data_IF_766884524572
#
_entry.id   IF_766884524572
#
_cell.length_a   1.000
_cell.length_b   1.000
_cell.length_c   1.000
_cell.angle_alpha   90.00
_cell.angle_beta   90.00
_cell.angle_gamma   90.00
#
_symmetry.space_group_name_H-M   'P 1'
#
loop_
_entity.id
_entity.type
_entity.pdbx_description
1 polymer ?
#
# COMPACT_ATOMS: atom_id res chain seq x y z
N UNK A 1 -21.74 25.16 -11.53
CA UNK A 1 -23.55 24.66 -11.23
C UNK A 1 -23.71 24.52 -9.83
N UNK A 2 -24.74 25.19 -9.08
CA UNK A 2 -25.35 24.39 -8.37
C UNK A 2 -25.94 23.26 -8.66
N UNK A 3 -26.63 22.17 -7.72
CA UNK A 3 -26.83 20.96 -8.50
C UNK A 3 -28.86 21.57 -8.27
N UNK A 4 -29.53 22.06 -9.26
CA UNK A 4 -30.54 22.75 -9.39
C UNK A 4 -31.22 21.24 -10.16
N UNK A 5 -32.40 21.93 -10.55
CA UNK A 5 -33.72 21.11 -11.71
C UNK A 5 -32.98 19.76 -11.93
N UNK A 6 -31.87 19.80 -12.92
CA UNK A 6 -31.34 18.65 -13.99
C UNK A 6 -31.16 17.63 -13.07
N UNK A 7 -30.75 17.53 -11.39
CA UNK A 7 -29.63 16.70 -10.73
C UNK A 7 -30.93 15.67 -11.21
N UNK A 8 -31.93 14.99 -11.25
CA UNK A 8 -32.89 14.39 -11.12
C UNK A 8 -32.93 13.66 -12.96
N UNK A 9 -32.84 14.64 -13.62
CA UNK A 9 -32.49 14.51 -15.17
C UNK A 9 -31.62 13.35 -15.43
N UNK A 10 -30.56 14.20 -15.18
CA UNK A 10 -29.02 13.92 -15.12
C UNK A 10 -29.30 12.01 -14.57
N UNK A 11 -29.55 11.96 -13.16
CA UNK A 11 -29.93 10.92 -12.30
C UNK A 11 -30.51 9.90 -13.20
N UNK A 12 -31.97 9.93 -14.25
CA UNK A 12 -32.30 9.63 -15.01
C UNK A 12 -31.68 8.99 -16.22
N UNK A 13 -30.51 9.40 -16.72
CA UNK A 13 -30.39 8.95 -17.68
C UNK A 13 -29.47 7.46 -17.61
N UNK A 14 -28.94 6.98 -16.08
CA UNK A 14 -29.03 5.46 -16.09
C UNK A 14 -29.53 4.53 -16.71
N UNK A 15 -31.15 5.16 -16.68
CA UNK A 15 -32.37 4.22 -17.11
C UNK A 15 -32.18 4.38 -18.81
N UNK A 16 -31.29 4.86 -19.33
CA UNK A 16 -31.76 5.26 -20.75
C UNK A 16 -31.24 3.36 -21.55
N UNK A 17 -31.81 3.47 -22.90
CA UNK A 17 -31.74 1.90 -23.36
C UNK A 17 -30.36 2.13 -24.13
N UNK A 18 -29.46 3.28 -24.43
CA UNK A 18 -28.25 3.24 -25.25
C UNK A 18 -27.03 3.22 -24.36
N UNK A 19 -26.26 2.20 -24.01
CA UNK A 19 -25.25 2.14 -23.21
C UNK A 19 -24.20 3.30 -23.06
N UNK A 20 -24.30 4.22 -24.14
CA UNK A 20 -23.00 4.98 -24.65
C UNK A 20 -23.60 6.17 -23.61
N UNK A 21 -24.82 6.34 -23.63
CA UNK A 21 -25.75 7.47 -22.82
C UNK A 21 -25.26 7.05 -21.63
N UNK A 22 -25.69 5.63 -20.57
CA UNK A 22 -25.59 5.27 -19.30
C UNK A 22 -24.39 5.73 -18.99
N UNK A 23 -23.06 5.28 -19.71
CA UNK A 23 -21.78 5.53 -19.31
C UNK A 23 -20.79 6.97 -19.49
N UNK A 24 -21.40 7.98 -20.14
CA UNK A 24 -21.26 8.94 -19.77
C UNK A 24 -22.09 9.77 -18.92
N UNK A 25 -23.15 9.31 -18.51
CA UNK A 25 -24.22 10.04 -17.56
C UNK A 25 -23.34 9.36 -16.36
N UNK A 26 -23.18 7.77 -16.18
CA UNK A 26 -22.59 7.87 -14.56
C UNK A 26 -21.05 8.36 -14.38
N UNK A 27 -20.01 8.66 -15.47
CA UNK A 27 -19.11 9.44 -15.46
C UNK A 27 -19.30 10.53 -14.69
N UNK A 28 -20.27 11.63 -15.28
CA UNK A 28 -20.85 12.66 -14.82
C UNK A 28 -21.20 12.31 -13.39
N UNK A 29 -22.26 11.36 -13.12
CA UNK A 29 -22.46 11.64 -11.53
C UNK A 29 -21.80 11.23 -10.48
N UNK A 30 -20.36 10.61 -11.47
CA UNK A 30 -19.26 10.31 -10.68
C UNK A 30 -18.62 11.30 -10.16
N UNK A 31 -18.39 12.50 -10.95
CA UNK A 31 -17.77 14.02 -10.56
C UNK A 31 -18.77 14.27 -9.96
N UNK A 32 -20.14 14.48 -9.69
CA UNK A 32 -21.04 15.51 -9.44
C UNK A 32 -21.40 14.68 -7.94
N UNK A 33 -21.31 14.19 -7.53
CA UNK A 33 -21.86 13.18 -6.30
C UNK A 33 -20.39 13.26 -5.19
N UNK A 34 -19.55 13.58 -5.40
CA UNK A 34 -18.39 13.65 -4.87
C UNK A 34 -18.43 15.19 -3.81
N UNK A 35 -19.36 16.48 -5.02
CA UNK A 35 -19.06 17.92 -4.26
C UNK A 35 -20.81 17.88 -3.86
N UNK A 36 -21.76 16.93 -4.06
CA UNK A 36 -23.22 16.98 -4.06
C UNK A 36 -23.65 15.58 -3.69
N UNK A 37 -23.13 14.94 -2.55
CA UNK A 37 -23.90 13.93 -2.52
C UNK A 37 -25.51 13.43 -2.62
N UNK A 38 -25.90 14.32 -1.67
CA UNK A 38 -27.65 13.93 -1.54
C UNK A 38 -28.23 14.10 -2.54
N UNK A 39 -27.96 15.35 -3.36
CA UNK A 39 -28.65 15.18 -4.93
C UNK A 39 -28.72 14.07 -5.98
N UNK A 40 -27.36 13.61 -5.63
CA UNK A 40 -27.14 12.24 -6.51
C UNK A 40 -27.56 11.09 -5.98
N UNK A 41 -28.40 10.89 -4.71
CA UNK A 41 -28.44 9.78 -3.99
C UNK A 41 -29.27 8.65 -4.81
N UNK A 42 -29.91 9.05 -5.24
CA UNK A 42 -30.42 8.97 -6.33
C UNK A 42 -30.13 7.91 -7.25
N UNK A 43 -28.77 7.97 -7.60
CA UNK A 43 -28.19 6.99 -8.63
C UNK A 43 -27.93 5.82 -8.11
N UNK A 44 -27.90 5.39 -7.59
CA UNK A 44 -27.26 4.36 -6.28
C UNK A 44 -28.30 2.92 -6.92
N UNK A 45 -29.66 3.36 -6.35
CA UNK A 45 -30.22 2.07 -6.81
C UNK A 45 -30.50 1.56 -8.04
N UNK A 46 -30.35 2.94 -9.03
CA UNK A 46 -30.31 2.50 -10.44
C UNK A 46 -29.09 1.82 -11.00
N UNK A 47 -27.81 2.20 -10.71
CA UNK A 47 -26.63 1.59 -10.83
C UNK A 47 -26.37 -0.07 -10.23
N UNK A 48 -26.76 -0.03 -9.39
CA UNK A 48 -27.18 -1.63 -8.90
C UNK A 48 -27.60 -2.18 -10.02
N UNK A 49 -29.21 -1.35 -9.95
CA UNK A 49 -30.22 -2.62 -10.88
C UNK A 49 -29.45 -2.98 -12.55
N UNK A 50 -28.53 -1.94 -12.87
CA UNK A 50 -27.58 -1.77 -14.30
C UNK A 50 -26.52 -3.00 -13.96
N UNK A 51 -25.96 -2.50 -13.22
CA UNK A 51 -25.20 -3.90 -12.81
C UNK A 51 -25.14 -5.03 -13.12
N UNK A 52 -26.63 -5.34 -12.20
CA UNK A 52 -26.89 -6.66 -11.71
C UNK A 52 -27.54 -7.21 -13.27
N UNK A 53 -28.33 -6.40 -14.36
CA UNK A 53 -28.69 -6.57 -15.02
C UNK A 53 -27.64 -7.57 -16.31
N UNK A 54 -26.57 -5.99 -16.17
CA UNK A 54 -25.36 -6.91 -16.88
C UNK A 54 -24.91 -7.80 -17.02
N UNK A 55 -24.10 -8.38 -15.49
CA UNK A 55 -23.83 -9.57 -15.16
C UNK A 55 -24.80 -10.35 -15.52
N UNK A 56 -25.67 -10.73 -15.44
CA UNK A 56 -26.83 -11.32 -15.80
C UNK A 56 -27.37 -11.73 -17.18
N UNK A 57 -26.78 -11.00 -18.20
CA UNK A 57 -26.80 -10.45 -19.52
C UNK A 57 -26.34 -12.17 -20.26
N UNK A 58 -27.35 -12.14 -21.07
CA UNK A 58 -26.44 -13.16 -22.18
C UNK A 58 -25.78 -12.86 -22.75
N UNK A 59 -25.05 -13.77 -23.86
CA UNK A 59 -24.11 -12.84 -25.07
C UNK A 59 -25.04 -12.14 -26.26
N UNK A 60 -26.30 -12.45 -26.22
CA UNK A 60 -27.12 -12.53 -26.93
C UNK A 60 -27.47 -11.00 -27.11
N UNK A 61 -27.47 -9.92 -26.08
CA UNK A 61 -28.53 -8.85 -25.23
C UNK A 61 -27.92 -7.69 -25.27
N UNK A 62 -26.44 -8.07 -25.05
CA UNK A 62 -25.50 -6.79 -25.26
C UNK A 62 -24.35 -6.90 -26.51
N UNK A 63 -24.65 -7.19 -27.90
CA UNK A 63 -23.81 -7.61 -28.72
C UNK A 63 -22.73 -6.53 -28.77
N UNK A 64 -23.26 -4.97 -29.21
CA UNK A 64 -22.70 -4.19 -29.75
C UNK A 64 -21.38 -3.58 -28.30
N UNK A 65 -21.47 -3.84 -26.90
CA UNK A 65 -21.23 -3.50 -25.88
C UNK A 65 -20.69 -4.92 -24.90
N UNK A 66 -20.51 -6.34 -25.69
CA UNK A 66 -19.65 -7.51 -25.34
C UNK A 66 -18.32 -7.14 -26.07
N UNK A 67 -17.26 -7.08 -25.13
CA UNK A 67 -15.86 -6.78 -25.08
C UNK A 67 -15.50 -8.17 -24.84
N UNK A 68 -14.67 -9.09 -25.82
CA UNK A 68 -14.07 -10.12 -26.09
C UNK A 68 -15.50 -11.71 -24.79
N UNK A 69 -16.36 -11.73 -24.89
CA UNK A 69 -17.21 -12.02 -23.95
C UNK A 69 -17.46 -11.89 -22.57
N UNK A 70 -17.20 -10.66 -22.38
CA UNK A 70 -17.45 -9.24 -21.46
C UNK A 70 -18.32 -8.69 -21.56
N UNK A 71 -19.58 -8.49 -20.79
CA UNK A 71 -20.79 -7.57 -21.05
C UNK A 71 -20.23 -6.15 -20.66
N UNK A 72 -19.97 -4.86 -21.65
CA UNK A 72 -19.89 -3.72 -20.98
C UNK A 72 -18.19 -3.83 -20.08
N UNK A 73 -17.76 -4.02 -19.91
CA UNK A 73 -16.63 -3.65 -18.77
C UNK A 73 -16.45 -2.79 -18.40
N UNK A 74 -16.15 -1.68 -18.93
CA UNK A 74 -16.17 -0.82 -18.60
C UNK A 74 -17.34 0.58 -18.27
N UNK A 75 -18.35 0.33 -18.96
CA UNK A 75 -19.35 0.67 -17.41
C UNK A 75 -19.76 -0.18 -15.91
N UNK A 76 -19.56 -1.26 -16.28
CA UNK A 76 -19.25 -2.02 -14.89
C UNK A 76 -18.47 -1.34 -13.52
N UNK A 77 -16.95 -0.86 -14.33
CA UNK A 77 -15.97 -0.58 -13.82
C UNK A 77 -16.62 1.10 -13.43
N UNK A 78 -17.24 1.78 -13.87
CA UNK A 78 -17.69 3.18 -14.43
C UNK A 78 -18.80 3.09 -13.02
N UNK A 79 -19.66 1.94 -13.09
CA UNK A 79 -20.66 1.88 -12.05
C UNK A 79 -20.49 1.71 -10.24
N UNK A 80 -19.42 0.56 -10.25
CA UNK A 80 -18.76 0.00 -9.32
C UNK A 80 -17.95 1.12 -8.57
N UNK A 81 -16.84 1.61 -9.31
CA UNK A 81 -16.58 3.52 -9.13
C UNK A 81 -17.57 4.48 -8.65
N UNK A 82 -18.60 4.52 -9.09
CA UNK A 82 -19.58 5.75 -8.80
C UNK A 82 -20.06 4.98 -7.59
N UNK A 83 -20.79 3.39 -7.15
CA UNK A 83 -21.46 3.32 -5.79
C UNK A 83 -20.22 3.13 -4.76
N UNK A 84 -18.54 3.63 -5.11
CA UNK A 84 -17.91 4.04 -3.81
C UNK A 84 -18.22 5.26 -3.38
N UNK A 85 -18.75 6.46 -3.74
CA UNK A 85 -18.95 7.39 -3.77
C UNK A 85 -20.19 7.46 -2.13
N UNK A 86 -20.51 6.51 -1.78
CA UNK A 86 -21.85 6.37 -1.27
C UNK A 86 -21.88 5.21 -0.25
N UNK A 87 -22.48 5.82 1.17
CA UNK A 87 -22.33 4.56 1.76
C UNK A 87 -23.09 3.08 1.66
N UNK A 88 -23.00 1.91 2.21
CA UNK A 88 -23.24 0.63 1.90
C UNK A 88 -25.46 0.81 1.89
N UNK A 89 -26.11 0.55 0.57
CA UNK A 89 -27.43 0.88 1.32
C UNK A 89 -27.83 -0.01 2.61
N UNK A 90 -28.79 0.53 3.14
CA UNK A 90 -29.20 -0.19 4.43
C UNK A 90 -30.14 -1.70 3.87
N UNK A 91 -30.70 -1.58 2.09
CA UNK A 91 -31.59 -2.57 1.90
C UNK A 91 -30.86 -3.51 0.99
N UNK A 92 -29.83 -3.05 1.01
CA UNK A 92 -28.75 -3.99 -0.26
C UNK A 92 -28.42 -5.34 0.37
N UNK A 93 -29.20 -6.50 -0.13
CA UNK A 93 -29.22 -7.67 0.10
C UNK A 93 -27.99 -8.09 -0.35
N UNK A 94 -26.97 -8.53 0.34
CA UNK A 94 -25.84 -9.39 0.40
C UNK A 94 -25.53 -10.12 -0.70
N UNK A 95 -26.82 -10.29 -1.31
CA UNK A 95 -26.70 -11.53 -2.45
C UNK A 95 -26.25 -10.63 -3.84
N UNK A 96 -26.37 -9.01 -3.89
CA UNK A 96 -26.01 -8.49 -5.68
C UNK A 96 -24.42 -8.56 -5.53
N UNK A 97 -23.89 -8.34 -4.17
CA UNK A 97 -22.45 -8.11 -4.51
C UNK A 97 -21.36 -9.35 -4.92
N UNK A 98 -22.27 -10.33 -4.24
CA UNK A 98 -21.89 -11.98 -4.54
C UNK A 98 -21.84 -12.22 -6.33
N UNK A 99 -22.75 -11.66 -6.82
CA UNK A 99 -22.49 -11.93 -8.41
C UNK A 99 -21.84 -11.03 -9.10
N UNK A 100 -20.98 -10.30 -8.82
CA UNK A 100 -20.06 -9.44 -8.84
C UNK A 100 -18.81 -10.64 -8.72
N UNK A 101 -18.28 -11.17 -7.92
CA UNK A 101 -17.46 -11.74 -7.74
C UNK A 101 -16.73 -13.06 -8.30
N UNK A 102 -18.23 -13.77 -7.96
CA UNK A 102 -19.31 -15.07 -8.96
C UNK A 102 -19.41 -14.61 -10.16
N UNK A 103 -19.14 -13.93 -10.97
CA UNK A 103 -19.36 -13.44 -12.30
C UNK A 103 -18.55 -14.90 -12.90
N UNK A 104 -19.63 -15.39 -13.67
CA UNK A 104 -19.72 -16.93 -14.56
C UNK A 104 -17.79 -17.26 -14.70
N UNK A 105 -17.40 -17.87 -14.26
CA UNK A 105 -16.61 -19.27 -14.50
C UNK A 105 -16.61 -19.54 -16.11
N UNK A 106 -16.34 -18.83 -16.99
CA UNK A 106 -17.08 -19.45 -18.24
C UNK A 106 -16.70 -21.03 -18.48
N UNK A 107 -17.43 -21.31 -18.89
CA UNK A 107 -17.68 -23.27 -19.23
C UNK A 107 -16.83 -23.10 -20.20
N UNK A 108 -16.83 -22.68 -21.28
CA UNK A 108 -16.19 -22.53 -22.68
C UNK A 108 -14.82 -22.49 -22.02
N UNK A 109 -14.04 -23.66 -22.06
CA UNK A 109 -12.44 -23.15 -22.97
C UNK A 109 -11.84 -22.56 -24.29
N UNK A 110 -12.89 -21.94 -24.23
CA UNK A 110 -11.90 -20.92 -26.08
C UNK A 110 -10.81 -20.90 -24.93
N UNK A 111 -9.73 -20.52 -26.08
CA UNK A 111 -8.41 -20.48 -25.62
C UNK A 111 -8.92 -18.75 -25.44
N UNK A 112 -8.94 -18.21 -24.30
CA UNK A 112 -8.92 -16.88 -23.91
C UNK A 112 -7.71 -16.45 -23.75
N UNK A 113 -8.33 -14.98 -24.96
CA UNK A 113 -6.96 -13.93 -25.12
C UNK A 113 -6.52 -13.11 -23.83
N UNK A 114 -5.70 -12.94 -23.74
CA UNK A 114 -5.64 -12.01 -22.92
C UNK A 114 -6.01 -11.01 -22.99
N UNK A 115 -6.90 -10.30 -23.88
CA UNK A 115 -8.15 -9.12 -23.54
C UNK A 115 -8.83 -9.66 -23.25
N UNK A 116 -9.43 -10.98 -23.07
CA UNK A 116 -10.65 -11.46 -22.26
C UNK A 116 -10.01 -11.08 -20.60
N UNK A 117 -9.14 -11.55 -20.60
CA UNK A 117 -8.28 -11.61 -19.06
C UNK A 117 -8.60 -10.49 -18.64
N UNK A 118 -8.00 -9.45 -19.16
CA UNK A 118 -7.52 -8.06 -18.47
C UNK A 118 -9.03 -7.25 -18.51
N UNK A 119 -10.19 -8.03 -19.55
CA UNK A 119 -11.48 -7.17 -19.35
C UNK A 119 -12.25 -7.49 -17.77
N UNK A 120 -12.19 -9.19 -17.88
CA UNK A 120 -12.89 -9.99 -16.90
C UNK A 120 -11.97 -9.42 -15.56
N UNK A 121 -10.63 -8.95 -15.32
CA UNK A 121 -9.88 -8.90 -14.41
C UNK A 121 -10.14 -7.64 -13.87
N UNK A 122 -10.40 -6.30 -14.83
CA UNK A 122 -10.77 -5.40 -14.33
C UNK A 122 -11.89 -4.77 -13.56
N UNK A 123 -12.74 -5.45 -14.47
CA UNK A 123 -14.16 -5.63 -13.40
C UNK A 123 -13.88 -6.24 -12.10
N UNK A 124 -13.36 -7.24 -12.05
CA UNK A 124 -13.23 -7.91 -10.52
C UNK A 124 -12.40 -6.62 -9.90
N UNK A 125 -10.94 -6.68 -9.79
CA UNK A 125 -10.87 -6.01 -9.15
C UNK A 125 -11.38 -4.53 -8.39
N UNK A 126 -12.09 -3.62 -9.58
CA UNK A 126 -13.13 -2.52 -8.91
C UNK A 126 -13.69 -2.79 -8.22
N UNK A 127 -14.52 -4.26 -8.37
CA UNK A 127 -15.54 -5.28 -7.33
C UNK A 127 -14.72 -5.37 -5.97
N UNK A 128 -13.62 -5.75 -6.03
CA UNK A 128 -12.35 -5.51 -4.96
C UNK A 128 -12.69 -4.34 -3.94
N UNK A 129 -11.63 -3.23 -4.89
CA UNK A 129 -11.59 -2.01 -4.28
C UNK A 129 -12.87 -1.56 -3.61
N UNK A 130 -14.40 -1.49 -4.23
CA UNK A 130 -15.81 -1.56 -3.34
C UNK A 130 -15.72 -2.14 -2.08
N UNK A 131 -15.75 -3.38 -2.52
CA UNK A 131 -15.79 -4.48 -1.31
C UNK A 131 -15.06 -3.73 -0.24
N UNK A 132 -13.84 -3.81 -0.49
CA UNK A 132 -12.93 -2.90 0.52
C UNK A 132 -13.23 -1.67 1.37
N UNK A 133 -13.45 -0.76 0.22
CA UNK A 133 -14.31 0.51 0.56
C UNK A 133 -15.32 0.62 1.20
N UNK A 134 -16.35 -0.52 1.43
CA UNK A 134 -17.03 -0.31 2.25
C UNK A 134 -17.26 -0.99 3.26
N UNK A 135 -16.19 -2.17 3.85
CA UNK A 135 -15.51 -2.57 4.84
C UNK A 135 -16.61 -3.06 5.66
N UNK A 136 -17.85 -3.59 5.27
CA UNK A 136 -18.74 -3.96 6.40
C UNK A 136 -19.26 -5.70 6.29
N UNK A 137 -18.54 -6.61 5.61
CA UNK A 137 -18.61 -7.72 5.41
C UNK A 137 -17.84 -8.65 5.68
N UNK A 138 -17.36 -9.18 6.66
CA UNK A 138 -16.13 -9.67 6.80
C UNK A 138 -15.60 -10.79 5.74
N UNK A 139 -16.79 -11.75 5.58
CA UNK A 139 -16.98 -12.92 4.93
C UNK A 139 -16.49 -12.65 3.22
N UNK A 140 -16.65 -11.28 2.84
CA UNK A 140 -16.34 -10.56 1.07
C UNK A 140 -15.16 -10.46 1.41
N UNK A 141 -14.41 -9.78 2.43
CA UNK A 141 -13.42 -9.30 2.82
C UNK A 141 -12.10 -10.24 2.52
N UNK A 142 -12.81 -11.51 3.59
CA UNK A 142 -12.04 -12.92 3.35
C UNK A 142 -11.75 -13.29 2.37
N UNK A 143 -13.06 -13.51 1.00
CA UNK A 143 -13.15 -13.86 -0.58
C UNK A 143 -12.06 -13.00 -1.43
N UNK A 144 -12.43 -11.77 -1.14
CA UNK A 144 -11.73 -11.26 -1.91
C UNK A 144 -10.34 -11.06 -1.72
N UNK A 145 -9.58 -11.26 -0.07
CA UNK A 145 -8.13 -11.46 -0.07
C UNK A 145 -7.29 -12.95 -0.65
N UNK A 146 -8.87 -14.20 -0.59
CA UNK A 146 -8.15 -14.93 -1.06
C UNK A 146 -7.85 -14.90 -2.55
N UNK A 147 -8.89 -14.47 -2.97
CA UNK A 147 -9.02 -14.14 -4.33
C UNK A 147 -7.87 -13.56 -5.06
N UNK A 148 -7.32 -12.51 -4.05
CA UNK A 148 -5.84 -11.41 -4.83
C UNK A 148 -4.48 -12.39 -4.29
N UNK A 149 -4.60 -13.39 -3.42
CA UNK A 149 -3.80 -14.46 -2.83
C UNK A 149 -3.40 -15.14 -4.19
N UNK A 150 -4.29 -15.26 -4.80
CA UNK A 150 -3.99 -16.51 -6.21
C UNK A 150 -3.59 -15.51 -7.26
N UNK A 151 -3.52 -13.51 -7.50
CA UNK A 151 -3.27 -13.53 -8.31
C UNK A 151 -1.68 -13.21 -7.98
N UNK A 152 -1.12 -13.08 -6.53
CA UNK A 152 0.56 -12.69 -6.33
C UNK A 152 1.19 -13.66 -6.89
N UNK A 153 1.05 -14.49 -6.93
CA UNK A 153 1.65 -15.90 -8.06
C UNK A 153 1.16 -16.00 -9.30
N UNK A 154 0.37 -15.29 -9.69
CA UNK A 154 -0.48 -15.28 -11.12
C UNK A 154 1.34 -15.36 -12.48
N UNK A 155 1.30 -15.42 -13.56
CA UNK A 155 2.34 -15.53 -14.44
C UNK A 155 2.56 -13.78 -15.04
N UNK A 156 1.50 -12.88 -14.99
CA UNK A 156 1.70 -11.81 -15.51
C UNK A 156 1.89 -10.66 -14.38
N UNK A 157 2.70 -10.52 -14.53
CA UNK A 157 3.44 -9.41 -13.85
C UNK A 157 2.72 -8.11 -13.13
N UNK A 158 1.83 -7.56 -13.72
CA UNK A 158 0.43 -6.59 -14.15
C UNK A 158 -0.90 -7.34 -13.01
N UNK A 159 -0.83 -8.38 -13.23
CA UNK A 159 -2.16 -8.64 -11.75
C UNK A 159 -1.07 -8.63 -10.93
N UNK A 160 -0.11 -9.38 -11.02
CA UNK A 160 0.78 -9.37 -9.66
C UNK A 160 0.88 -8.28 -8.58
N UNK A 161 1.26 -6.91 -9.26
CA UNK A 161 1.48 -5.56 -9.19
C UNK A 161 0.10 -4.98 -8.73
N UNK A 162 -1.36 -5.07 -9.57
CA UNK A 162 -2.62 -4.91 -9.09
C UNK A 162 -3.20 -5.85 -7.85
N UNK A 163 -3.07 -6.93 -7.36
CA UNK A 163 -2.48 -7.81 -6.03
C UNK A 163 -2.31 -7.20 -5.37
N UNK A 164 -1.30 -7.14 -5.07
CA UNK A 164 -0.23 -6.33 -3.90
C UNK A 164 -0.57 -4.93 -3.64
N UNK A 165 -1.36 -3.99 -4.30
CA UNK A 165 -1.72 -2.97 -4.63
C UNK A 165 -2.92 -2.69 -3.67
N UNK A 166 -3.97 -3.35 -4.11
CA UNK A 166 -5.09 -4.09 -3.84
C UNK A 166 -5.27 -4.92 -2.36
N UNK A 167 -4.39 -5.61 -2.10
CA UNK A 167 -4.07 -6.24 -0.83
C UNK A 167 -3.55 -5.11 0.38
N UNK A 168 -2.67 -3.91 0.11
CA UNK A 168 -2.27 -2.83 1.31
C UNK A 168 -3.93 -2.50 1.62
N UNK A 169 -4.69 -2.13 0.95
CA UNK A 169 -5.82 -1.65 1.67
C UNK A 169 -6.25 -2.73 2.47
N UNK A 170 -6.93 -3.95 1.69
CA UNK A 170 -7.20 -5.04 3.17
C UNK A 170 -6.22 -4.89 4.20
N UNK A 171 -4.96 -4.64 4.27
CA UNK A 171 -4.23 -4.87 5.37
C UNK A 171 -4.28 -3.69 6.37
N UNK A 172 -5.19 -2.80 6.09
CA UNK A 172 -6.04 -1.46 7.12
C UNK A 172 -7.11 -1.93 7.43
N UNK A 173 -7.63 -3.17 7.24
CA UNK A 173 -9.00 -3.41 7.85
C UNK A 173 -8.85 -4.66 8.66
N UNK A 174 -9.28 -4.78 10.02
CA UNK A 174 -9.44 -5.44 11.13
C UNK A 174 -9.97 -6.58 10.75
N UNK A 175 -11.00 -6.60 10.27
CA UNK A 175 -11.86 -7.71 9.86
C UNK A 175 -11.28 -8.83 8.73
N UNK A 176 -10.22 -8.40 7.91
CA UNK A 176 -8.98 -8.86 6.67
C UNK A 176 -7.52 -8.68 7.22
N UNK A 177 -7.00 -8.25 8.43
CA UNK A 177 -5.72 -8.31 8.46
C UNK A 177 -5.16 -9.74 8.81
N UNK A 178 -6.31 -10.53 9.83
CA UNK A 178 -4.91 -12.38 9.59
C UNK A 178 -5.64 -12.65 8.30
N UNK A 179 -6.29 -12.65 7.75
CA UNK A 179 -6.32 -13.28 6.41
C UNK A 179 -5.09 -12.97 5.16
N UNK A 180 -4.74 -10.99 5.26
CA UNK A 180 -3.41 -11.30 4.48
C UNK A 180 -2.38 -11.85 5.26
N UNK A 181 -2.21 -11.93 6.38
CA UNK A 181 -0.51 -12.60 7.29
C UNK A 181 -0.80 -13.90 6.58
N UNK A 182 -1.50 -14.89 6.37
CA UNK A 182 -1.86 -16.17 5.36
C UNK A 182 -0.49 -15.97 4.25
N UNK A 183 -0.67 -15.08 3.93
CA UNK A 183 0.06 -14.85 2.33
C UNK A 183 1.59 -13.62 2.67
N UNK A 184 1.88 -13.62 3.39
CA UNK A 184 2.91 -13.23 4.13
C UNK A 184 4.60 -13.72 3.41
N UNK A 185 4.76 -15.12 3.51
CA UNK A 185 5.61 -15.65 2.37
C UNK A 185 5.49 -15.07 1.08
N UNK A 186 4.45 -15.48 0.72
CA UNK A 186 4.65 -15.11 -0.62
C UNK A 186 4.52 -13.66 -1.29
N UNK A 187 4.60 -12.69 -0.02
CA UNK A 187 4.57 -11.16 -0.34
C UNK A 187 6.30 -11.23 -0.34
N UNK A 188 6.88 -11.58 0.96
CA UNK A 188 8.39 -11.56 1.04
C UNK A 188 9.11 -12.47 -0.08
N UNK A 189 8.55 -12.81 -0.98
CA UNK A 189 9.27 -13.83 -2.07
C UNK A 189 8.48 -12.65 -3.09
N UNK A 190 7.94 -11.96 -3.40
CA UNK A 190 7.45 -11.16 -4.69
C UNK A 190 8.88 -9.81 -4.48
N UNK A 191 9.00 -9.69 -3.20
CA UNK A 191 10.22 -8.56 -2.75
C UNK A 191 11.60 -9.17 -3.16
N UNK A 192 11.70 -10.20 -3.02
CA UNK A 192 12.92 -11.13 -3.24
C UNK A 192 13.16 -11.33 -5.05
N UNK A 193 11.97 -12.05 -5.07
CA UNK A 193 12.07 -12.66 -7.09
C UNK A 193 11.82 -11.47 -7.89
N UNK A 194 11.09 -10.32 -7.80
CA UNK A 194 10.60 -9.98 -9.15
C UNK A 194 11.25 -9.27 -9.49
N UNK A 195 11.43 -9.03 -10.65
CA UNK A 195 12.70 -8.02 -11.57
C UNK A 195 12.05 -6.34 -11.95
N UNK A 196 10.93 -6.66 -11.71
CA UNK A 196 10.48 -5.18 -11.12
C UNK A 196 10.30 -3.76 -10.13
N UNK A 197 10.97 -3.19 -10.22
CA UNK A 197 11.13 -2.38 -9.18
C UNK A 197 10.06 -1.59 -8.09
N UNK A 198 8.79 -1.55 -9.19
CA UNK A 198 7.63 -0.87 -8.90
C UNK A 198 6.54 -2.06 -8.32
N UNK A 199 7.24 -3.41 -8.69
CA UNK A 199 6.59 -4.70 -7.73
C UNK A 199 7.03 -5.03 -6.75
N UNK A 200 8.24 -4.52 -6.09
CA UNK A 200 9.46 -4.90 -4.91
C UNK A 200 8.72 -3.69 -4.15
N UNK A 201 8.66 -2.32 -4.87
CA UNK A 201 7.97 -0.89 -4.00
C UNK A 201 6.59 -1.77 -3.63
N UNK A 202 5.76 -2.24 -4.37
CA UNK A 202 4.87 -3.05 -3.75
C UNK A 202 4.55 -4.03 -2.78
N UNK A 203 5.42 -4.52 -2.82
CA UNK A 203 5.54 -5.64 -1.71
C UNK A 203 5.86 -5.12 -0.48
N UNK A 204 6.70 -3.98 -0.55
CA UNK A 204 7.43 -3.59 0.77
C UNK A 204 6.16 -2.49 1.11
N UNK A 205 5.35 -2.24 0.35
CA UNK A 205 4.32 -1.15 0.85
C UNK A 205 3.76 -2.13 2.04
N UNK A 206 2.88 -3.04 1.18
CA UNK A 206 1.87 -4.33 2.02
C UNK A 206 2.51 -5.35 3.16
N UNK A 207 4.03 -5.47 3.40
CA UNK A 207 5.03 -5.34 4.10
C UNK A 207 4.65 -4.42 5.57
N UNK A 208 4.86 -3.71 4.66
CA UNK A 208 4.91 -2.40 6.16
C UNK A 208 3.66 -2.05 6.39
N UNK A 209 2.29 -2.09 5.82
CA UNK A 209 1.37 -2.12 6.39
C UNK A 209 0.26 -3.52 6.89
N UNK A 210 1.20 -4.54 7.01
CA UNK A 210 0.21 -5.70 7.27
C UNK A 210 1.23 -6.40 8.56
N UNK A 211 2.23 -5.19 9.15
CA UNK A 211 3.33 -5.65 10.02
C UNK A 211 2.45 -5.34 11.67
N UNK A 212 2.83 -6.10 12.56
CA UNK A 212 2.29 -6.00 13.56
C UNK A 212 3.42 -6.67 14.96
N UNK A 213 2.60 -6.38 15.72
CA UNK A 213 3.73 -7.28 16.78
C UNK A 213 4.44 -8.63 16.48
N UNK A 214 3.72 -9.56 16.01
CA UNK A 214 3.79 -11.06 15.99
C UNK A 214 4.61 -10.91 14.80
N UNK A 215 4.69 -10.15 13.75
CA UNK A 215 5.59 -10.64 12.55
C UNK A 215 6.18 -9.62 12.19
N UNK A 216 6.41 -8.32 13.13
CA UNK A 216 7.89 -7.25 13.03
C UNK A 216 9.26 -7.39 12.98
N UNK A 217 9.34 -8.42 13.84
CA UNK A 217 10.94 -8.96 13.53
C UNK A 217 11.40 -9.91 12.26
N UNK A 218 10.54 -10.68 11.68
CA UNK A 218 10.85 -11.26 10.32
C UNK A 218 10.64 -10.52 9.41
N UNK A 219 9.46 -9.44 9.22
CA UNK A 219 9.31 -8.52 8.15
C UNK A 219 10.60 -7.70 8.50
N UNK A 220 10.91 -7.29 9.56
CA UNK A 220 12.40 -5.83 9.26
C UNK A 220 13.22 -6.86 8.73
N UNK A 221 13.94 -8.37 9.32
CA UNK A 221 14.60 -8.89 8.96
C UNK A 221 14.93 -9.32 7.68
N UNK A 222 13.69 -9.01 6.81
CA UNK A 222 13.94 -9.54 5.66
C UNK A 222 13.63 -8.43 4.39
N UNK A 223 13.29 -7.47 5.23
CA UNK A 223 13.89 -5.83 4.80
C UNK A 223 15.16 -5.23 4.76
N UNK A 224 15.74 -5.21 5.71
CA UNK A 224 17.17 -5.57 6.10
C UNK A 224 17.77 -6.16 4.79
N UNK A 225 17.61 -7.71 4.86
CA UNK A 225 18.46 -8.31 4.17
C UNK A 225 17.94 -7.63 2.54
N UNK A 226 16.75 -7.26 2.39
CA UNK A 226 16.56 -6.81 0.60
C UNK A 226 17.30 -5.07 0.42
N UNK A 227 17.48 -4.65 1.30
CA UNK A 227 18.12 -2.92 1.64
C UNK A 227 19.16 -3.16 0.75
N UNK A 228 20.23 -4.25 0.98
CA UNK A 228 21.73 -4.67 0.70
C UNK A 228 22.07 -4.44 -0.70
N UNK A 229 20.88 -4.99 -1.69
CA UNK A 229 20.87 -5.24 -2.94
C UNK A 229 20.19 -4.49 -3.59
N UNK A 230 19.09 -3.34 -2.63
CA UNK A 230 18.14 -2.80 -3.02
C UNK A 230 18.34 -1.87 -4.52
N UNK A 231 17.79 -0.86 -5.43
CA UNK A 231 17.97 0.09 -5.95
C UNK A 231 18.27 1.57 -5.17
N UNK A 232 19.01 2.13 -5.56
CA UNK A 232 18.85 3.17 -5.09
C UNK A 232 17.49 4.32 -5.30
N UNK A 233 16.83 4.32 -5.93
CA UNK A 233 15.19 4.32 -5.97
C UNK A 233 14.40 4.31 -4.66
N UNK A 234 14.16 3.37 -3.93
CA UNK A 234 13.55 2.73 -3.30
C UNK A 234 14.19 2.44 -1.70
N UNK A 235 15.55 2.70 -1.75
CA UNK A 235 15.96 2.81 -0.62
C UNK A 235 15.81 4.10 0.96
N UNK A 236 15.63 4.61 0.18
CA UNK A 236 15.15 6.06 1.20
C UNK A 236 13.91 5.54 1.79
N UNK A 237 12.53 5.34 1.17
CA UNK A 237 11.42 5.12 1.80
C UNK A 237 11.50 3.96 2.54
N UNK A 238 12.21 3.19 2.11
CA UNK A 238 12.66 1.63 2.62
C UNK A 238 12.88 1.71 4.08
N UNK A 239 14.05 2.42 4.02
CA UNK A 239 15.21 2.99 5.17
C UNK A 239 13.93 3.76 6.23
N UNK A 240 13.01 4.53 6.06
CA UNK A 240 12.30 5.24 6.85
C UNK A 240 11.13 3.94 7.46
N UNK A 241 10.54 3.37 6.32
CA UNK A 241 9.60 2.19 6.57
C UNK A 241 10.45 1.86 8.34
N UNK A 242 11.36 0.83 7.70
CA UNK A 242 12.09 -0.03 8.82
C UNK A 242 12.51 0.74 10.00
N UNK A 243 12.78 1.51 9.75
CA UNK A 243 12.92 2.53 11.26
C UNK A 243 11.92 3.18 12.04
N UNK A 244 10.37 3.14 11.15
CA UNK A 244 9.30 3.47 11.80
C UNK A 244 8.69 2.14 12.17
N UNK A 245 8.72 1.36 11.78
CA UNK A 245 8.49 -0.17 12.27
C UNK A 245 9.46 -0.81 13.42
N UNK A 246 10.47 -0.34 13.31
CA UNK A 246 11.39 -0.94 14.56
C UNK A 246 10.97 0.29 15.99
N UNK A 247 10.68 1.23 15.61
CA UNK A 247 10.09 2.13 16.57
C UNK A 247 8.88 1.87 17.74
N UNK A 248 8.10 1.43 16.57
CA UNK A 248 6.76 1.09 17.01
C UNK A 248 6.33 -0.10 17.33
N UNK A 249 7.36 -0.97 16.87
CA UNK A 249 6.73 -2.56 17.43
C UNK A 249 8.21 -2.93 18.45
N UNK A 250 9.01 -2.44 19.01
CA UNK A 250 10.39 -2.47 19.79
C UNK A 250 9.88 -3.08 21.00
N UNK A 251 9.53 -4.46 21.37
CA UNK A 251 9.26 -4.77 22.68
C UNK A 251 11.14 -4.61 23.86
N UNK A 252 11.81 -4.79 23.38
CA UNK A 252 13.02 -4.58 23.41
C UNK A 252 14.13 -3.39 23.40
N UNK A 253 14.71 -2.68 24.00
CA UNK A 253 15.64 -1.40 23.13
C UNK A 253 16.68 -2.11 22.63
N UNK A 254 17.36 -3.34 22.61
CA UNK A 254 18.48 -4.11 22.42
C UNK A 254 18.11 -4.04 21.00
N UNK A 255 16.64 -5.03 20.34
CA UNK A 255 16.58 -5.23 19.22
C UNK A 255 16.29 -3.68 18.20
N UNK A 256 15.74 -2.34 18.66
CA UNK A 256 15.61 -1.21 18.24
C UNK A 256 16.96 -0.90 17.57
N UNK A 257 17.87 -0.94 18.46
CA UNK A 257 19.40 -0.48 18.41
C UNK A 257 20.12 -1.29 17.54
N UNK A 258 19.92 -2.95 17.67
CA UNK A 258 20.34 -3.32 16.74
C UNK A 258 19.81 -3.13 14.73
N UNK A 259 18.74 -3.26 14.91
CA UNK A 259 18.16 -2.66 14.13
C UNK A 259 18.21 -1.44 13.27
N UNK A 260 18.66 -0.25 14.08
CA UNK A 260 18.96 0.94 13.63
C UNK A 260 20.91 0.99 13.19
N UNK A 261 21.41 0.15 13.84
CA UNK A 261 22.68 0.23 13.79
C UNK A 261 22.66 -0.65 12.33
N UNK A 262 22.28 -2.19 11.96
CA UNK A 262 22.13 -2.27 10.77
C UNK A 262 21.72 -1.06 9.37
N UNK A 263 20.75 -0.41 10.04
CA UNK A 263 20.35 0.40 9.19
C UNK A 263 21.48 1.66 8.71
N UNK A 264 21.92 1.85 9.65
CA UNK A 264 23.13 2.90 9.47
C UNK A 264 24.66 2.68 8.77
N UNK A 265 24.88 1.24 8.77
CA UNK A 265 26.29 0.45 7.91
C UNK A 265 25.57 0.29 6.80
N UNK A 266 24.04 -0.28 6.22
CA UNK A 266 23.89 -0.38 4.62
C UNK A 266 23.62 1.12 4.11
N UNK A 267 22.81 1.60 4.52
CA UNK A 267 22.90 2.84 3.74
C UNK A 267 24.16 3.69 3.62
N UNK A 268 25.47 3.65 3.98
CA UNK A 268 26.44 4.09 3.95
C UNK A 268 26.30 6.01 4.02
N UNK A 269 24.93 6.38 4.01
CA UNK A 269 24.34 7.58 4.11
C UNK A 269 24.75 8.56 5.28
N UNK A 270 25.25 8.89 6.17
CA UNK A 270 25.46 8.61 7.39
C UNK A 270 25.80 10.78 8.17
N UNK A 271 25.43 11.42 7.07
CA UNK A 271 25.16 12.54 7.39
C UNK A 271 23.62 13.43 8.42
N UNK A 272 22.60 13.20 7.27
CA UNK A 272 21.52 13.68 7.66
C UNK A 272 20.60 12.96 8.85
N UNK A 273 20.57 11.95 8.86
CA UNK A 273 19.60 10.91 9.14
C UNK A 273 20.08 10.60 10.84
N UNK A 274 21.32 10.54 10.72
CA UNK A 274 22.29 10.15 11.98
C UNK A 274 21.92 11.30 12.91
N UNK A 275 22.40 12.22 12.66
CA UNK A 275 21.88 13.62 12.88
C UNK A 275 20.86 13.74 14.08
N UNK A 276 19.76 13.32 13.38
CA UNK A 276 18.21 13.32 13.64
C UNK A 276 17.91 12.04 14.58
N UNK A 277 18.69 10.80 14.17
CA UNK A 277 18.56 9.57 15.42
C UNK A 277 19.38 10.39 16.44
N UNK A 278 19.78 10.55 16.62
CA UNK A 278 21.20 10.23 18.05
C UNK A 278 20.66 11.79 18.68
N UNK A 279 20.02 12.77 18.29
CA UNK A 279 19.37 14.18 19.07
C UNK A 279 18.27 13.62 19.65
N UNK A 280 17.73 12.76 18.77
CA UNK A 280 16.38 11.68 19.94
C UNK A 280 16.87 11.19 20.86
N UNK A 281 17.94 10.32 20.26
CA UNK A 281 18.23 8.99 21.45
C UNK A 281 19.21 9.28 22.50
N UNK A 282 19.85 10.42 22.75
CA UNK A 282 20.67 11.07 23.73
C UNK A 282 19.33 11.17 24.44
N UNK A 283 18.12 11.53 24.23
CA UNK A 283 17.12 11.97 25.52
C UNK A 283 17.09 10.67 26.23
N UNK A 284 17.27 9.65 25.59
CA UNK A 284 16.76 8.57 26.60
C UNK A 284 18.25 7.65 26.83
N UNK A 285 18.54 7.26 28.38
CA UNK A 285 19.58 6.51 28.86
C UNK A 285 19.22 5.13 29.08
N UNK A 286 20.30 4.62 28.55
CA UNK A 286 21.29 3.28 29.02
C UNK A 286 20.94 1.88 28.20
N UNK A 287 22.68 1.20 28.63
CA UNK A 287 22.57 -0.13 27.90
C UNK A 287 22.33 -0.40 26.42
N UNK A 288 23.18 0.10 25.98
CA UNK A 288 23.70 -0.40 24.63
C UNK A 288 24.83 -1.22 23.81
N UNK A 289 25.14 -2.03 23.18
CA UNK A 289 26.28 -2.99 22.72
C UNK A 289 27.34 -2.20 22.21
N UNK A 290 28.40 -1.59 23.49
CA UNK A 290 29.48 -0.33 22.64
C UNK A 290 30.17 -0.86 21.94
N UNK A 291 30.33 -2.34 21.56
CA UNK A 291 31.02 -3.29 20.35
C UNK A 291 30.85 -2.48 19.07
N UNK A 292 29.68 -2.78 19.02
CA UNK A 292 28.41 -2.39 17.21
C UNK A 292 29.11 -1.27 16.74
N UNK A 293 29.00 -0.14 17.81
CA UNK A 293 29.17 1.39 17.26
C UNK A 293 30.68 1.28 17.52
N UNK A 294 31.25 0.78 18.27
CA UNK A 294 32.60 1.21 18.10
C UNK A 294 33.13 0.47 16.41
N UNK A 295 32.42 -0.63 16.04
CA UNK A 295 32.59 -1.34 14.58
C UNK A 295 32.23 -0.18 13.35
N UNK A 296 31.12 0.37 13.68
CA UNK A 296 30.74 1.36 12.74
C UNK A 296 31.20 2.86 12.46
N UNK A 297 32.08 3.24 13.99
CA UNK A 297 33.26 4.78 14.03
C UNK A 297 34.20 3.68 13.39
N UNK A 298 34.31 2.79 13.68
CA UNK A 298 36.10 1.97 12.69
C UNK A 298 36.04 1.55 11.42
N UNK A 299 34.77 1.29 10.76
CA UNK A 299 34.66 1.36 9.58
C UNK A 299 35.31 2.37 8.33
N UNK A 300 35.47 3.66 9.14
CA UNK A 300 35.99 4.79 8.38
C UNK A 300 36.96 5.79 8.60
N UNK A 301 38.12 5.45 7.90
CA UNK A 301 39.05 6.34 8.32
C UNK A 301 39.55 7.28 7.67
N UNK A 302 38.01 7.89 6.32
CA UNK A 302 38.85 8.73 5.16
C UNK A 302 37.47 9.79 5.10
N UNK A 303 37.24 10.45 6.29
CA UNK A 303 36.41 11.59 6.04
C UNK A 303 37.34 12.45 5.21
N UNK A 304 36.51 12.61 3.44
CA UNK A 304 36.76 13.99 2.69
C UNK A 304 35.65 14.74 2.36
N UNK A 305 35.85 15.74 3.30
CA UNK A 305 34.73 16.90 3.59
C UNK A 305 35.53 18.00 3.14
N UNK A 306 34.77 18.94 1.93
CA UNK A 306 35.14 20.11 1.63
C UNK A 306 35.18 20.98 2.50
N UNK A 307 34.53 20.74 3.75
CA UNK A 307 34.78 22.06 5.06
C UNK A 307 35.82 21.24 5.87
N UNK A 308 36.81 21.77 5.69
CA UNK A 308 37.87 21.66 6.71
C UNK A 308 37.42 21.62 8.58
N UNK A 309 36.35 22.34 8.47
CA UNK A 309 36.31 22.54 10.09
C UNK A 309 34.98 21.29 10.56
N UNK A 310 34.17 20.81 9.66
CA UNK A 310 33.36 19.86 10.12
C UNK A 310 33.85 18.78 10.21
N UNK A 311 34.78 18.31 8.96
CA UNK A 311 36.00 17.45 8.39
C UNK A 311 36.88 17.31 10.41
N UNK A 312 37.39 18.23 10.94
CA UNK A 312 38.19 18.24 12.12
C UNK A 312 37.19 17.97 13.23
N UNK A 313 36.09 18.12 13.74
CA UNK A 313 34.69 18.39 14.34
C UNK A 313 34.40 16.30 14.38
N UNK A 314 34.02 16.08 13.25
CA UNK A 314 33.83 14.68 13.06
C UNK A 314 35.18 14.00 13.54
N UNK A 315 36.08 14.26 12.56
CA UNK A 315 37.33 13.21 13.34
C UNK A 315 37.74 13.32 15.12
N UNK A 316 37.20 14.60 15.39
CA UNK A 316 37.55 14.70 17.16
C UNK A 316 36.40 13.81 18.15
N UNK A 317 34.97 13.60 17.15
CA UNK A 317 34.08 12.97 17.85
C UNK A 317 34.21 11.38 17.60
N UNK A 318 35.21 11.12 16.93
CA UNK A 318 35.59 10.12 16.21
C UNK A 318 36.83 9.26 17.08
N UNK A 319 37.46 10.05 17.93
CA UNK A 319 38.04 9.84 18.76
C UNK A 319 37.40 9.65 19.95
N UNK A 320 36.56 10.55 20.62
CA UNK A 320 35.99 10.70 21.56
C UNK A 320 35.14 9.32 21.46
N UNK A 321 34.62 8.62 21.09
CA UNK A 321 33.65 7.53 20.54
C UNK A 321 34.44 6.40 20.74
N UNK A 322 35.54 6.59 20.28
CA UNK A 322 36.64 5.20 20.87
C UNK A 322 37.17 4.81 22.21
N UNK A 323 37.07 6.26 23.07
CA UNK A 323 36.91 5.85 24.19
C UNK A 323 35.94 6.54 25.49
N UNK A 324 34.88 6.09 24.90
CA UNK A 324 33.56 6.41 26.04
C UNK A 324 33.47 6.50 27.51
N UNK A 325 34.26 7.29 27.93
CA UNK A 325 34.06 7.85 29.64
C UNK A 325 33.10 8.88 30.01
N UNK A 326 32.63 8.31 30.42
CA UNK A 326 31.44 9.37 31.51
C UNK A 326 31.22 11.12 31.57
N UNK A 327 32.48 11.50 31.09
CA UNK A 327 33.05 13.02 30.73
C UNK A 327 32.79 13.07 29.26
N UNK A 328 33.59 12.59 28.34
CA UNK A 328 32.96 12.85 27.19
C UNK A 328 31.51 12.37 26.84
N UNK A 329 30.59 11.87 27.17
CA UNK A 329 29.18 11.92 26.93
C UNK A 329 28.79 13.24 27.35
N UNK A 330 29.52 13.94 28.85
CA UNK A 330 28.82 14.64 28.94
C UNK A 330 29.28 15.86 28.07
N UNK A 331 30.65 15.94 27.84
CA UNK A 331 31.13 17.02 27.08
C UNK A 331 30.52 17.11 25.53
N UNK A 332 30.03 16.01 24.76
CA UNK A 332 29.13 15.79 23.76
C UNK A 332 27.90 16.59 24.30
N UNK A 333 27.07 16.50 24.73
CA UNK A 333 25.60 17.01 25.78
C UNK A 333 26.46 18.06 25.54
N UNK A 334 27.47 19.17 26.56
CA UNK A 334 27.48 20.27 26.33
C UNK A 334 27.29 21.19 25.41
N UNK A 335 28.56 20.82 23.86
CA UNK A 335 28.44 21.15 22.93
C UNK A 335 27.35 21.60 21.93
N UNK A 336 26.79 20.23 22.05
CA UNK A 336 25.17 19.99 21.05
C UNK A 336 24.26 20.89 21.79
N UNK A 337 24.41 21.10 23.34
CA UNK A 337 23.09 22.50 23.25
C UNK A 337 24.00 23.96 23.12
N UNK A 338 24.56 23.93 23.41
CA UNK A 338 25.10 25.27 22.87
C UNK A 338 24.94 26.28 22.26
N UNK A 339 25.45 25.41 20.95
CA UNK A 339 24.95 25.74 19.57
C UNK A 339 23.50 26.02 18.98
N UNK A 340 22.23 25.77 20.09
CA UNK A 340 20.94 26.02 19.92
C UNK A 340 20.29 26.68 21.04
N UNK A 341 20.82 27.47 21.81
CA UNK A 341 20.19 29.18 22.00
C UNK A 341 20.06 30.12 20.91
N UNK A 342 19.39 29.74 20.12
CA UNK A 342 17.99 30.79 19.63
C UNK A 342 17.05 30.33 18.65
#
# INVERSE_FOLDING_TARGET
MQPGEYASRIVHLLNDSHMGVVTSAASLIEALSKKWPDEYKGCVPLAISRLSRIVTATYTDLQDYTYYFVPAPWLCVKLLRLLQNYPPPGWFQKRNWLIILDAPKSKKVFLLSVQHSNAKNAVLFEAIALIIHMDSEPNLLVRACNQLGTFLSHRETNLRYLALESMCLLATSEFSHEAVKKHQETIINSLKTERDVSVRQRAVDLLYAMCDRLNANEIVAEMLAYLETADYSIREEMVLKVAILAEKYATDYTWYVDVILKLLLIVKMYKDMLRKLYLKHCRFKKNLNLHIIQQVFLTDHNLRNPDAELQQRAVEYLQMSKVATPDVLATVFLICFHKYKL
#
